data_IF_184197057099
#
_entry.id   IF_184197057099
#
_cell.length_a   1.000
_cell.length_b   1.000
_cell.length_c   1.000
_cell.angle_alpha   90.00
_cell.angle_beta   90.00
_cell.angle_gamma   90.00
#
_symmetry.space_group_name_H-M   'P 1'
#
loop_
_entity.id
_entity.type
_entity.pdbx_description
1 polymer ?
#
# COMPACT_ATOMS: atom_id res chain seq x y z
N UNK A 1 -16.89 -21.41 45.17
CA UNK A 1 -17.20 -21.93 44.30
C UNK A 1 -17.65 -21.23 42.84
N UNK A 2 -17.83 -20.09 43.09
CA UNK A 2 -18.89 -19.66 41.32
C UNK A 2 -17.27 -18.21 40.71
N UNK A 3 -16.68 -17.89 41.54
CA UNK A 3 -15.59 -16.78 41.54
C UNK A 3 -14.70 -17.13 40.25
N UNK A 4 -14.50 -18.49 40.49
CA UNK A 4 -12.87 -19.28 39.55
C UNK A 4 -13.51 -19.44 38.04
N UNK A 5 -15.33 -20.05 38.23
CA UNK A 5 -16.09 -20.45 36.62
C UNK A 5 -16.28 -18.76 36.13
N UNK A 6 -16.63 -17.44 36.70
CA UNK A 6 -15.95 -16.71 35.88
C UNK A 6 -15.16 -16.12 35.65
N UNK A 7 -13.95 -15.90 36.59
CA UNK A 7 -12.50 -15.67 35.67
C UNK A 7 -12.22 -16.56 34.80
N UNK A 8 -12.91 -17.30 34.55
CA UNK A 8 -12.02 -18.54 33.26
C UNK A 8 -13.50 -17.87 32.14
N UNK A 9 -14.04 -17.77 31.86
CA UNK A 9 -14.95 -17.13 31.28
C UNK A 9 -14.50 -16.12 30.73
N UNK A 10 -14.41 -15.23 31.31
CA UNK A 10 -13.95 -13.79 31.38
C UNK A 10 -12.33 -13.95 30.24
N UNK A 11 -11.62 -14.75 30.64
CA UNK A 11 -10.29 -15.24 30.21
C UNK A 11 -10.35 -15.46 28.86
N UNK A 12 -11.47 -16.49 28.78
CA UNK A 12 -11.52 -17.44 27.54
C UNK A 12 -12.46 -15.83 26.54
N UNK A 13 -13.25 -15.87 27.01
CA UNK A 13 -14.14 -14.18 26.33
C UNK A 13 -13.06 -13.69 25.64
N UNK A 14 -12.15 -13.00 26.43
CA UNK A 14 -10.59 -12.25 26.19
C UNK A 14 -10.04 -12.83 25.44
N UNK A 15 -10.07 -14.01 25.50
CA UNK A 15 -8.40 -14.39 24.14
C UNK A 15 -9.64 -14.78 23.31
N UNK A 16 -10.51 -14.76 23.00
CA UNK A 16 -11.29 -14.69 21.54
C UNK A 16 -11.97 -13.45 21.02
N UNK A 17 -11.79 -12.59 21.44
CA UNK A 17 -11.69 -11.47 21.29
C UNK A 17 -10.49 -10.45 20.90
N UNK A 18 -9.67 -11.31 21.78
CA UNK A 18 -7.96 -10.28 21.25
C UNK A 18 -7.61 -11.09 20.23
N UNK A 19 -8.07 -12.50 19.87
CA UNK A 19 -7.25 -13.08 18.71
C UNK A 19 -8.26 -12.66 17.52
N UNK A 20 -9.52 -12.42 17.66
CA UNK A 20 -10.27 -11.60 16.16
C UNK A 20 -9.97 -11.10 15.79
N UNK A 21 -9.60 -9.72 16.94
CA UNK A 21 -9.43 -8.11 16.59
C UNK A 21 -8.06 -7.92 16.38
N UNK A 22 -6.94 -9.09 16.69
CA UNK A 22 -5.89 -9.05 15.74
C UNK A 22 -5.43 -9.49 14.62
N UNK A 23 -6.65 -10.74 13.76
CA UNK A 23 -6.94 -11.16 12.47
C UNK A 23 -7.64 -9.85 11.74
N UNK A 24 -8.49 -8.89 12.67
CA UNK A 24 -9.16 -8.12 11.75
C UNK A 24 -8.10 -6.92 11.61
N UNK A 25 -7.41 -6.92 12.69
CA UNK A 25 -6.40 -5.48 12.62
C UNK A 25 -5.32 -5.94 11.54
N UNK A 26 -4.88 -7.14 10.91
CA UNK A 26 -4.35 -7.45 10.12
C UNK A 26 -4.91 -7.42 8.74
N UNK A 27 -6.40 -7.26 8.32
CA UNK A 27 -6.97 -7.48 6.84
C UNK A 27 -7.09 -5.52 6.86
N UNK A 28 -6.87 -4.71 7.92
CA UNK A 28 -6.96 -3.88 7.90
C UNK A 28 -5.62 -2.71 7.29
N UNK A 29 -4.84 -3.53 7.72
CA UNK A 29 -2.59 -3.37 7.27
C UNK A 29 -2.94 -3.95 6.07
N UNK A 30 -3.47 -4.40 5.67
CA UNK A 30 -3.46 -4.93 4.08
C UNK A 30 -4.52 -3.88 3.08
N UNK A 31 -5.60 -3.33 3.31
CA UNK A 31 -5.94 -2.14 2.97
C UNK A 31 -5.57 -1.33 3.09
N UNK A 32 -4.87 -0.76 4.26
CA UNK A 32 -4.19 0.72 4.47
C UNK A 32 -2.57 0.44 3.53
N UNK A 33 -2.06 -0.79 2.89
CA UNK A 33 -0.91 -1.08 2.42
C UNK A 33 -1.21 -0.92 1.40
N UNK A 34 -2.33 -1.47 0.70
CA UNK A 34 -3.28 -0.88 -0.85
C UNK A 34 -3.71 0.40 -1.10
N UNK A 35 -4.12 1.14 0.26
CA UNK A 35 -4.56 2.22 0.06
C UNK A 35 -2.87 3.62 -0.05
N UNK A 36 -1.99 2.89 0.63
CA UNK A 36 -0.51 3.06 1.04
C UNK A 36 0.55 3.33 -0.57
N UNK A 37 -0.35 2.07 -1.21
CA UNK A 37 0.13 1.69 -2.94
C UNK A 37 -0.41 2.06 -3.87
N UNK A 38 -1.95 3.26 -3.36
CA UNK A 38 -2.59 3.72 -4.16
C UNK A 38 -2.02 5.44 -4.12
N UNK A 39 -1.58 5.73 -3.24
CA UNK A 39 -0.46 7.01 -3.21
C UNK A 39 0.77 7.05 -4.02
N UNK A 40 0.58 6.52 -5.40
CA UNK A 40 1.58 5.74 -6.17
C UNK A 40 2.17 7.89 -6.09
N UNK A 41 3.63 7.97 -6.63
CA UNK A 41 4.07 8.89 -6.64
C UNK A 41 4.24 9.63 -7.75
N UNK A 42 3.20 10.03 -8.17
CA UNK A 42 2.81 11.10 -9.14
C UNK A 42 4.39 11.81 -9.77
N UNK A 43 4.44 11.52 -11.36
CA UNK A 43 5.91 11.86 -11.93
C UNK A 43 5.57 12.51 -13.16
N UNK A 44 6.37 13.86 -13.48
CA UNK A 44 6.02 14.23 -15.32
C UNK A 44 6.96 13.90 -16.22
N UNK A 45 6.38 13.85 -16.91
CA UNK A 45 7.02 12.94 -18.07
C UNK A 45 8.53 14.66 -18.94
N UNK A 46 9.43 13.79 -18.62
CA UNK A 46 10.35 15.10 -19.45
C UNK A 46 10.02 15.58 -20.67
N UNK A 47 9.20 14.85 -20.98
CA UNK A 47 9.26 15.01 -22.77
C UNK A 47 7.73 15.83 -23.00
N UNK A 48 6.79 15.50 -22.59
CA UNK A 48 5.21 15.93 -22.96
C UNK A 48 4.86 16.73 -21.87
N UNK A 49 5.41 16.45 -20.40
CA UNK A 49 5.08 17.44 -19.03
C UNK A 49 3.77 16.52 -18.24
N UNK A 50 2.82 15.86 -19.40
CA UNK A 50 2.23 15.11 -18.37
C UNK A 50 2.49 13.93 -17.09
N UNK A 51 1.56 14.38 -16.15
CA UNK A 51 1.91 13.78 -14.93
C UNK A 51 1.15 12.05 -14.85
N UNK A 52 2.30 11.26 -14.32
CA UNK A 52 1.68 9.84 -14.83
C UNK A 52 2.26 8.97 -13.45
N UNK A 53 1.56 7.85 -12.80
CA UNK A 53 2.24 7.32 -11.74
C UNK A 53 3.63 6.83 -12.01
N UNK A 54 4.53 6.74 -11.07
CA UNK A 54 5.68 6.09 -11.00
C UNK A 54 5.86 4.60 -11.45
N UNK A 55 4.93 4.25 -11.37
CA UNK A 55 4.81 2.88 -11.77
C UNK A 55 4.38 2.11 -13.11
N UNK A 56 3.90 3.02 -13.46
CA UNK A 56 3.26 3.12 -14.83
C UNK A 56 4.56 4.04 -15.60
N UNK A 57 5.19 5.20 -15.15
CA UNK A 57 6.13 5.90 -15.59
C UNK A 57 7.46 5.01 -16.22
N UNK A 58 8.29 5.20 -17.18
CA UNK A 58 9.45 4.29 -17.82
C UNK A 58 10.40 5.35 -17.64
N UNK A 59 11.62 4.87 -16.39
CA UNK A 59 12.78 6.00 -16.15
C UNK A 59 13.94 5.61 -16.91
N UNK A 60 14.47 6.33 -17.45
CA UNK A 60 16.03 6.54 -18.09
C UNK A 60 16.77 7.98 -17.83
N UNK A 61 17.81 7.48 -17.78
CA UNK A 61 19.12 8.89 -17.47
C UNK A 61 18.29 10.12 -16.17
N UNK A 62 17.46 9.33 -15.53
CA UNK A 62 17.21 9.62 -14.14
C UNK A 62 15.82 11.11 -14.76
N UNK A 63 15.21 10.82 -15.83
CA UNK A 63 14.17 11.21 -16.35
C UNK A 63 12.83 10.31 -16.53
N UNK A 64 11.73 10.58 -16.00
CA UNK A 64 10.55 9.80 -16.28
C UNK A 64 9.94 10.38 -17.52
N UNK A 65 8.93 9.46 -18.39
CA UNK A 65 8.71 9.24 -19.41
C UNK A 65 7.41 8.04 -19.99
N UNK A 66 6.31 9.29 -20.27
CA UNK A 66 4.94 8.23 -20.36
C UNK A 66 5.09 6.90 -20.97
N UNK A 67 6.05 7.11 -22.15
CA UNK A 67 5.95 6.01 -22.53
C UNK A 67 7.60 6.10 -23.65
N UNK A 68 7.43 4.67 -24.44
CA UNK A 68 8.83 4.09 -24.63
C UNK A 68 9.40 5.26 -26.05
N UNK A 69 8.51 5.76 -26.52
CA UNK A 69 8.41 6.96 -27.59
C UNK A 69 8.96 8.13 -27.56
N UNK A 70 8.48 8.47 -26.42
CA UNK A 70 9.14 9.56 -25.59
C UNK A 70 10.09 9.72 -25.28
N UNK A 71 10.83 8.40 -24.36
CA UNK A 71 12.04 8.00 -24.19
C UNK A 71 13.21 8.26 -24.74
N UNK A 72 12.71 7.52 -26.47
CA UNK A 72 13.51 7.18 -27.35
C UNK A 72 13.90 8.80 -28.25
N UNK A 73 12.84 9.27 -27.94
CA UNK A 73 13.06 11.17 -28.67
C UNK A 73 13.95 12.05 -27.45
N UNK A 74 13.89 11.95 -26.19
CA UNK A 74 14.39 12.36 -25.54
C UNK A 74 16.18 11.89 -25.28
N UNK A 75 16.34 11.10 -25.63
CA UNK A 75 17.85 10.37 -25.82
C UNK A 75 18.29 10.52 -26.86
N UNK A 76 17.44 10.95 -28.25
CA UNK A 76 18.35 10.93 -29.32
C UNK A 76 19.04 12.37 -29.22
N UNK A 77 18.85 13.55 -28.50
CA UNK A 77 19.74 14.57 -28.39
C UNK A 77 20.92 14.74 -27.77
#
# INVERSE_FOLDING_TARGET
MGLIRLLVILIIAWLVYSMTRRWLASLEQKKAQRDASRIETMVSCAHCGLHIPQKEALQAQGKYFCSEEHRKLSQSS
#
